data_IF_803741445553
#
_entry.id   IF_803741445553
#
_cell.length_a   1.000
_cell.length_b   1.000
_cell.length_c   1.000
_cell.angle_alpha   90.00
_cell.angle_beta   90.00
_cell.angle_gamma   90.00
#
_symmetry.space_group_name_H-M   'P 1'
#
loop_
_entity.id
_entity.type
_entity.pdbx_description
1 polymer ?
#
# COMPACT_ATOMS: atom_id res chain seq x y z
N UNK A 1 0.29 -11.05 11.57
CA UNK A 1 -0.10 -9.20 11.32
C UNK A 1 0.57 -8.91 10.31
N UNK A 2 0.30 -8.65 9.51
CA UNK A 2 1.36 -7.65 8.81
C UNK A 2 1.99 -6.30 8.86
N UNK A 3 3.27 -6.74 9.47
CA UNK A 3 3.74 -5.00 10.06
C UNK A 3 4.13 -3.77 9.37
N UNK A 4 2.83 -3.85 8.82
CA UNK A 4 2.55 -2.50 8.46
C UNK A 4 1.85 -1.64 9.50
N UNK A 5 3.13 -0.81 10.52
CA UNK A 5 2.91 -0.02 11.65
C UNK A 5 1.68 0.63 10.92
N UNK A 6 0.45 1.44 12.15
CA UNK A 6 -0.52 2.37 11.65
C UNK A 6 -0.51 3.53 10.68
N UNK A 7 0.77 3.98 10.83
CA UNK A 7 1.25 4.72 9.88
C UNK A 7 0.79 4.70 8.10
N UNK A 8 1.82 3.82 8.24
CA UNK A 8 2.12 3.39 6.79
C UNK A 8 0.90 3.26 6.14
N UNK A 9 -0.35 2.28 6.72
CA UNK A 9 -1.72 2.24 6.24
C UNK A 9 -2.74 3.54 6.30
N UNK A 10 -2.43 4.37 7.35
CA UNK A 10 -2.83 5.93 6.96
C UNK A 10 -2.44 6.71 6.06
N UNK A 11 -1.02 6.41 5.24
CA UNK A 11 -0.27 7.25 4.85
C UNK A 11 -1.08 6.66 3.35
N UNK A 12 -0.92 5.52 2.77
CA UNK A 12 -1.60 4.86 2.22
C UNK A 12 -2.92 5.05 1.73
N UNK A 13 -4.04 5.54 2.37
CA UNK A 13 -5.15 5.71 2.63
C UNK A 13 -5.47 7.06 2.45
N UNK A 14 -4.62 8.06 2.77
CA UNK A 14 -4.02 9.26 2.56
C UNK A 14 -4.02 9.87 1.02
N UNK A 15 -2.85 8.98 0.44
CA UNK A 15 -2.53 9.19 -0.82
C UNK A 15 -3.45 8.19 -1.87
N UNK A 16 -4.12 7.34 -1.79
CA UNK A 16 -5.10 6.80 -2.55
C UNK A 16 -6.63 7.38 -2.37
N UNK A 17 -6.66 8.27 -1.15
CA UNK A 17 -8.09 8.72 -1.32
C UNK A 17 -9.38 7.69 -0.71
N UNK A 18 -8.50 6.41 -0.48
CA UNK A 18 -9.58 5.26 0.38
C UNK A 18 -9.43 4.12 -0.16
N UNK A 19 -10.00 3.10 0.59
CA UNK A 19 -9.63 1.47 0.22
C UNK A 19 -9.56 1.50 -1.42
N UNK A 20 -10.88 1.49 -1.36
CA UNK A 20 -11.22 1.38 -2.84
C UNK A 20 -10.12 1.31 -4.04
N UNK A 21 -9.62 2.67 -3.82
CA UNK A 21 -8.29 3.25 -4.48
C UNK A 21 -7.26 1.71 -4.33
N UNK A 22 -6.96 1.51 -3.25
CA UNK A 22 -5.83 0.75 -2.72
C UNK A 22 -6.01 -0.53 -3.28
N UNK A 23 -7.27 -0.77 -3.46
CA UNK A 23 -7.62 -2.55 -3.97
C UNK A 23 -7.21 -2.37 -5.48
N UNK A 24 -7.15 -0.72 -6.56
CA UNK A 24 -6.81 -0.90 -7.42
C UNK A 24 -5.58 -0.43 -7.63
N UNK A 25 -4.78 -0.26 -7.09
CA UNK A 25 -3.33 -0.14 -7.52
C UNK A 25 -2.47 -0.82 -7.17
N UNK A 26 -1.55 -0.52 -8.70
CA UNK A 26 -0.53 -1.22 -8.94
C UNK A 26 0.48 -1.55 -7.95
N UNK A 27 1.43 -2.55 -8.07
CA UNK A 27 2.79 -2.37 -7.41
C UNK A 27 3.47 -0.84 -7.24
N UNK A 28 3.21 -0.82 -8.83
CA UNK A 28 4.11 0.59 -9.31
C UNK A 28 3.23 1.81 -8.51
N UNK A 29 2.13 2.05 -8.10
CA UNK A 29 1.64 3.04 -7.61
C UNK A 29 1.96 2.93 -6.39
N UNK A 30 1.65 1.41 -5.35
CA UNK A 30 1.91 1.72 -4.04
C UNK A 30 3.56 1.86 -3.59
N UNK A 31 4.00 1.89 -4.62
CA UNK A 31 5.36 2.32 -4.62
C UNK A 31 5.98 3.90 -4.60
N UNK A 32 5.20 4.50 -5.46
CA UNK A 32 5.00 5.96 -4.85
C UNK A 32 4.77 7.13 -3.39
N UNK A 33 3.95 5.97 -2.77
CA UNK A 33 3.78 6.39 -1.34
C UNK A 33 4.91 6.45 -0.97
N UNK A 34 5.27 7.78 0.14
CA UNK A 34 6.35 7.85 0.82
C UNK A 34 6.74 6.97 1.54
N UNK A 35 8.02 6.07 2.03
CA UNK A 35 7.96 5.05 2.74
C UNK A 35 7.77 3.97 2.52
N UNK A 36 7.26 3.61 1.68
CA UNK A 36 6.95 2.38 0.86
C UNK A 36 8.62 1.70 -0.69
N UNK A 37 9.05 1.16 0.33
CA UNK A 37 10.21 0.22 -0.45
C UNK A 37 9.63 -1.12 -1.54
N UNK A 38 10.53 -0.57 -2.49
CA UNK A 38 10.06 -2.46 -3.67
C UNK A 38 9.53 -3.21 -2.63
N UNK A 39 10.28 -3.84 -1.91
CA UNK A 39 9.53 -5.07 -1.04
C UNK A 39 8.24 -5.45 -0.63
N UNK A 40 8.36 -3.97 0.01
CA UNK A 40 6.80 -3.81 0.42
C UNK A 40 6.11 -3.56 -0.22
N UNK A 41 6.27 -3.09 -1.21
CA UNK A 41 4.95 -2.68 -2.43
C UNK A 41 4.12 -4.09 -2.97
N UNK A 42 5.12 -5.22 -3.04
CA UNK A 42 5.39 -6.31 -3.38
C UNK A 42 4.20 -6.98 -2.25
N UNK A 43 4.52 -7.06 -1.34
CA UNK A 43 3.98 -8.09 -0.62
C UNK A 43 2.31 -6.77 0.21
N UNK A 44 2.61 -5.58 0.09
CA UNK A 44 1.04 -4.94 -0.12
C UNK A 44 0.23 -5.49 -1.23
N UNK A 45 0.69 -5.53 -2.64
CA UNK A 45 0.09 -5.84 -3.77
C UNK A 45 -0.43 -6.65 -3.44
N UNK A 46 0.46 -8.22 -3.12
CA UNK A 46 0.14 -9.33 -3.21
C UNK A 46 -0.92 -9.72 -2.07
N UNK A 47 -1.00 -9.07 -0.78
CA UNK A 47 -1.83 -8.97 0.36
C UNK A 47 -3.44 -8.38 -0.42
N UNK A 48 -3.29 -7.63 -1.27
CA UNK A 48 -3.91 -6.87 -1.84
C UNK A 48 -5.21 -7.97 -2.76
N UNK A 49 -4.89 -8.82 -3.45
CA UNK A 49 -4.62 -9.39 -4.71
C UNK A 49 -5.21 -11.28 -4.28
N UNK A 50 -4.95 -11.31 -3.22
CA UNK A 50 -5.17 -12.61 -2.14
C UNK A 50 -6.45 -12.67 -1.56
#
# INVERSE_FOLDING_TARGET
MLGLGAKKFQTLIRHFGGRKEILHASEKDIRTVPGIGPALAKRIFEAINN
#
